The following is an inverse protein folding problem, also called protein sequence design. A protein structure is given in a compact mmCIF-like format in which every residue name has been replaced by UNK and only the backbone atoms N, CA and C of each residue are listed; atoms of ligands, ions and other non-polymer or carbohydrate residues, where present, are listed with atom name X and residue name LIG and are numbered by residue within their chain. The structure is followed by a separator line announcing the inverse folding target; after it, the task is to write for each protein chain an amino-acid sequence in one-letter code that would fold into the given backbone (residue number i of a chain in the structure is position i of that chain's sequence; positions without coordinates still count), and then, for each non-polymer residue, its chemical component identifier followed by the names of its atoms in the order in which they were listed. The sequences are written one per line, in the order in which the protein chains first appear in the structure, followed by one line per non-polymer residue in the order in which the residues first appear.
data_IF_974098125229
#
_entry.id   IF_974098125229
#
_cell.length_a   1.000
_cell.length_b   1.000
_cell.length_c   1.000
_cell.angle_alpha   90.00
_cell.angle_beta   90.00
_cell.angle_gamma   90.00
#
_symmetry.space_group_name_H-M   'P 1'
#
loop_
_entity.id
_entity.type
_entity.pdbx_description
1 polymer ?
#
# COMPACT_ATOMS: atom_id res chain seq x y z
N UNK A 1 -19.89 -5.71 2.20
CA UNK A 1 -19.17 -4.28 1.53
C UNK A 1 -19.80 -3.32 3.18
N UNK A 2 -20.54 -3.56 4.01
CA UNK A 2 -20.69 -2.34 4.80
C UNK A 2 -21.71 -0.81 4.12
N UNK A 3 -22.57 -1.08 3.01
CA UNK A 3 -23.11 -0.26 2.50
C UNK A 3 -24.27 0.09 2.99
N UNK A 4 -25.13 -1.07 3.78
CA UNK A 4 -26.61 -0.52 3.88
C UNK A 4 -27.33 0.37 4.44
N UNK A 5 -26.54 0.76 5.92
CA UNK A 5 -26.28 2.10 6.78
C UNK A 5 -25.93 3.62 6.15
N UNK A 6 -24.85 3.31 5.82
CA UNK A 6 -24.80 4.91 4.65
C UNK A 6 -25.65 4.76 3.80
N UNK A 7 -25.97 3.85 2.66
CA UNK A 7 -27.04 4.44 2.16
C UNK A 7 -28.54 4.88 2.57
N UNK A 8 -28.90 3.83 3.54
CA UNK A 8 -30.13 4.53 4.64
C UNK A 8 -30.07 5.88 5.14
N UNK A 9 -28.51 6.40 4.81
CA UNK A 9 -28.25 8.08 5.45
C UNK A 9 -28.48 9.18 4.88
N UNK A 10 -28.53 8.42 3.08
CA UNK A 10 -28.43 9.39 1.75
C UNK A 10 -29.93 10.24 2.23
N UNK A 11 -30.06 11.10 1.11
CA UNK A 11 -31.98 11.35 1.40
C UNK A 11 -32.99 11.32 1.51
N UNK A 12 -32.74 9.90 0.18
CA UNK A 12 -33.63 9.38 -0.11
C UNK A 12 -33.54 7.79 -0.72
N UNK A 13 -32.16 7.45 0.49
CA UNK A 13 -31.87 6.00 1.24
C UNK A 13 -31.41 5.36 -0.52
N UNK A 14 -32.28 4.19 -0.90
CA UNK A 14 -31.74 3.58 -2.04
C UNK A 14 -32.40 4.72 -3.28
N UNK A 15 -33.26 5.39 -3.25
CA UNK A 15 -33.54 6.14 -4.67
C UNK A 15 -33.54 7.27 -4.45
N UNK A 16 -32.22 7.68 -4.14
CA UNK A 16 -31.27 8.63 -4.13
C UNK A 16 -30.55 8.77 -5.17
N UNK A 17 -30.58 9.98 -6.36
CA UNK A 17 -29.77 10.05 -7.64
C UNK A 17 -28.46 10.20 -7.49
N UNK A 18 -27.53 9.96 -7.42
CA UNK A 18 -26.33 9.69 -6.86
C UNK A 18 -25.69 10.99 -8.34
N UNK A 19 -26.40 11.42 -9.32
CA UNK A 19 -25.80 11.25 -10.75
C UNK A 19 -24.79 10.87 -11.29
N UNK A 20 -24.10 11.93 -12.45
CA UNK A 20 -22.93 10.68 -13.02
C UNK A 20 -21.96 10.56 -12.91
N UNK A 21 -21.44 9.65 -12.34
CA UNK A 21 -19.95 8.87 -11.83
C UNK A 21 -20.37 9.18 -10.10
N UNK A 22 -21.63 9.17 -9.89
CA UNK A 22 -21.69 9.50 -8.65
C UNK A 22 -21.38 10.72 -7.87
N UNK A 23 -21.22 11.82 -8.49
CA UNK A 23 -20.78 13.15 -8.19
C UNK A 23 -21.58 13.44 -6.42
N UNK A 24 -22.36 13.11 -6.08
CA UNK A 24 -23.31 13.19 -5.33
C UNK A 24 -22.71 12.68 -3.90
N UNK A 25 -22.01 12.10 -4.08
CA UNK A 25 -21.05 10.97 -3.21
C UNK A 25 -20.07 11.30 -2.62
N UNK A 26 -19.09 11.07 -1.50
CA UNK A 26 -17.79 11.14 -1.33
C UNK A 26 -16.83 10.21 -1.96
N UNK A 27 -15.79 10.47 -2.04
CA UNK A 27 -15.24 9.29 -2.47
C UNK A 27 -14.90 8.08 -2.22
N UNK A 28 -15.12 7.90 -0.46
CA UNK A 28 -15.00 6.56 0.41
C UNK A 28 -15.99 5.68 0.55
N UNK A 29 -17.89 7.22 0.29
CA UNK A 29 -19.25 6.63 -0.38
C UNK A 29 -19.13 5.68 -1.68
N UNK A 30 -18.65 6.27 -2.90
CA UNK A 30 -18.45 5.46 -4.19
C UNK A 30 -17.74 4.37 -4.24
N UNK A 31 -16.05 4.26 -3.12
CA UNK A 31 -15.76 2.82 -3.48
C UNK A 31 -16.30 2.02 -2.70
N UNK A 32 -16.78 2.49 -1.30
CA UNK A 32 -17.72 1.69 -0.75
C UNK A 32 -18.81 0.92 -1.85
N UNK A 33 -19.54 1.56 -2.73
CA UNK A 33 -20.60 1.47 -3.78
C UNK A 33 -20.16 0.63 -4.46
N UNK A 34 -18.91 1.10 -4.73
CA UNK A 34 -18.22 -0.21 -5.75
C UNK A 34 -17.73 -1.25 -5.56
N UNK A 35 -17.29 -1.69 -4.28
CA UNK A 35 -17.01 -2.89 -3.74
C UNK A 35 -18.59 -3.35 -3.85
N UNK A 36 -19.62 -3.03 -3.02
CA UNK A 36 -20.67 -3.71 -3.07
C UNK A 36 -21.01 -4.26 -4.42
N UNK A 37 -21.21 -3.66 -5.19
CA UNK A 37 -21.44 -4.24 -6.77
C UNK A 37 -20.40 -5.17 -7.44
N UNK A 38 -19.02 -5.06 -7.24
CA UNK A 38 -18.00 -6.05 -7.58
C UNK A 38 -18.50 -7.37 -7.17
N UNK A 39 -19.09 -7.32 -5.83
CA UNK A 39 -19.21 -8.56 -4.81
C UNK A 39 -21.15 -9.09 -5.34
N UNK A 40 -22.07 -8.23 -5.83
CA UNK A 40 -23.12 -8.93 -6.18
C UNK A 40 -23.07 -10.21 -7.09
N UNK A 41 -23.75 -10.96 -6.67
CA UNK A 41 -24.18 -12.37 -7.54
C UNK A 41 -22.86 -13.25 -6.98
N UNK A 42 -22.23 -13.33 -5.62
CA UNK A 42 -21.14 -13.85 -5.25
C UNK A 42 -20.32 -14.57 -6.69
N UNK A 43 -19.38 -13.61 -7.32
CA UNK A 43 -18.15 -13.70 -8.06
C UNK A 43 -17.34 -15.11 -7.92
N UNK A 44 -16.76 -15.77 -8.03
CA UNK A 44 -15.63 -16.66 -8.81
C UNK A 44 -14.56 -16.14 -8.65
N UNK A 45 -14.28 -14.69 -9.36
CA UNK A 45 -13.03 -14.10 -9.18
C UNK A 45 -13.28 -12.85 -9.43
N UNK A 46 -12.69 -11.67 -8.57
CA UNK A 46 -12.70 -10.74 -8.10
C UNK A 46 -11.40 -9.23 -7.89
N UNK A 47 -11.67 -8.82 -9.15
CA UNK A 47 -10.41 -8.04 -9.38
C UNK A 47 -10.44 -6.33 -8.32
N UNK A 48 -9.39 -5.95 -7.76
CA UNK A 48 -9.88 -4.80 -6.90
C UNK A 48 -8.46 -4.17 -6.85
N UNK A 49 -8.54 -3.16 -7.49
CA UNK A 49 -7.63 -2.03 -7.61
C UNK A 49 -7.64 -0.50 -6.91
N UNK A 50 -6.99 -0.39 -6.00
CA UNK A 50 -6.46 0.10 -4.58
C UNK A 50 -7.60 0.59 -3.98
N UNK A 51 -8.61 -0.60 -3.75
CA UNK A 51 -9.75 -0.60 -2.93
C UNK A 51 -10.56 0.51 -2.03
N UNK A 52 -8.86 0.54 -0.95
CA UNK A 52 -8.56 1.03 0.03
C UNK A 52 -8.32 2.57 0.47
N UNK A 53 -8.25 3.10 -1.15
CA UNK A 53 -6.97 4.82 -1.16
C UNK A 53 -8.12 6.02 -0.51
N UNK A 54 -9.34 5.40 -0.36
CA UNK A 54 -10.35 6.90 0.17
C UNK A 54 -11.52 6.14 1.24
N UNK A 55 -10.84 5.20 1.51
CA UNK A 55 -11.52 4.59 2.80
C UNK A 55 -11.39 5.26 4.30
N UNK A 56 -12.01 5.35 5.24
CA UNK A 56 -11.91 5.15 6.64
C UNK A 56 -11.74 4.24 7.29
N UNK A 57 -11.34 4.42 8.26
CA UNK A 57 -11.40 3.14 9.29
C UNK A 57 -12.08 2.09 9.37
N UNK A 58 -13.33 2.30 9.19
CA UNK A 58 -14.73 1.46 9.51
C UNK A 58 -14.94 1.20 7.77
N UNK A 59 -14.38 2.10 6.74
CA UNK A 59 -14.59 1.16 5.31
C UNK A 59 -13.55 0.29 5.56
N UNK A 60 -12.08 0.28 5.63
CA UNK A 60 -11.16 -0.52 5.39
C UNK A 60 -11.70 -1.93 6.07
N UNK A 61 -12.24 -1.65 7.63
CA UNK A 61 -12.45 -2.82 8.59
C UNK A 61 -13.93 -3.95 7.35
N UNK A 62 -14.51 -2.81 6.44
CA UNK A 62 -15.33 -3.24 6.01
C UNK A 62 -14.96 -4.28 4.52
N UNK A 63 -13.89 -3.72 4.31
CA UNK A 63 -13.40 -4.25 2.74
C UNK A 63 -12.73 -5.81 3.68
N UNK A 64 -11.82 -5.31 4.65
CA UNK A 64 -11.00 -6.66 4.83
C UNK A 64 -11.71 -7.58 5.23
N UNK A 65 -13.37 -7.26 5.69
CA UNK A 65 -14.19 -8.52 6.23
C UNK A 65 -15.09 -8.89 4.77
N UNK A 66 -14.85 -8.11 3.88
CA UNK A 66 -15.41 -8.65 2.61
C UNK A 66 -14.28 -9.57 1.86
N UNK A 67 -13.25 -8.83 1.89
CA UNK A 67 -12.24 -10.00 1.26
C UNK A 67 -11.89 -11.11 1.73
N UNK A 68 -12.23 -11.50 3.40
CA UNK A 68 -12.40 -12.54 4.32
C UNK A 68 -13.75 -13.64 3.65
N UNK A 69 -14.96 -12.93 3.43
CA UNK A 69 -16.26 -13.38 3.09
C UNK A 69 -16.50 -14.07 1.70
N UNK A 70 -14.83 -13.29 0.76
CA UNK A 70 -14.70 -13.81 -0.64
C UNK A 70 -13.93 -15.54 -0.64
N UNK A 71 -12.76 -15.08 0.49
CA UNK A 71 -11.92 -16.15 0.71
C UNK A 71 -12.73 -17.96 1.33
N UNK A 72 -13.72 -17.25 2.32
CA UNK A 72 -14.14 -18.31 2.74
C UNK A 72 -15.30 -19.07 1.69
N UNK A 73 -15.83 -18.30 0.51
CA UNK A 73 -16.62 -18.97 -0.64
C UNK A 73 -15.71 -19.28 -1.47
N UNK A 74 -14.28 -19.63 -1.27
CA UNK A 74 -13.80 -19.90 -2.51
C UNK A 74 -13.59 -19.12 -4.07
N UNK A 75 -13.56 -18.20 -3.55
CA UNK A 75 -13.39 -16.74 -4.86
C UNK A 75 -11.99 -16.36 -4.73
N UNK A 76 -11.15 -16.35 -6.35
CA UNK A 76 -10.09 -15.74 -6.29
C UNK A 76 -10.15 -14.32 -6.19
N UNK A 77 -9.55 -14.00 -5.22
CA UNK A 77 -9.30 -12.16 -5.30
C UNK A 77 -7.64 -11.78 -5.54
N UNK A 78 -7.79 -10.55 -6.48
CA UNK A 78 -6.57 -10.12 -7.05
C UNK A 78 -7.11 -8.99 -6.35
N UNK A 79 -5.75 -8.21 -5.37
CA UNK A 79 -6.11 -7.38 -5.10
C UNK A 79 -4.54 -5.94 -5.05
N UNK A 80 -4.93 -5.08 -5.77
CA UNK A 80 -3.42 -4.11 -5.72
C UNK A 80 -3.68 -3.23 -5.22
N UNK A 81 -2.24 -2.98 -4.27
CA UNK A 81 -2.74 -1.84 -3.48
C UNK A 81 -0.99 -1.66 -2.81
N UNK A 82 -0.71 -0.34 -2.11
CA UNK A 82 0.21 0.07 -1.66
C UNK A 82 0.34 -0.04 -0.38
N UNK A 83 -0.95 -0.13 0.28
CA UNK A 83 -0.94 -0.09 1.64
C UNK A 83 -0.68 -1.49 2.45
N UNK A 84 0.40 -1.78 3.13
CA UNK A 84 0.85 -3.12 4.18
C UNK A 84 -0.40 -3.65 5.06
N UNK A 85 -1.60 -2.93 5.69
CA UNK A 85 -2.34 -3.55 6.43
C UNK A 85 -3.20 -4.56 5.58
N UNK A 86 -3.40 -4.37 4.30
CA UNK A 86 -4.67 -5.99 3.62
C UNK A 86 -3.22 -7.01 3.63
N UNK A 87 -1.85 -6.82 3.63
CA UNK A 87 -1.11 -7.72 3.52
C UNK A 87 -1.20 -9.04 4.33
N UNK A 88 -1.90 -8.37 5.53
CA UNK A 88 -2.22 -9.38 6.68
C UNK A 88 -3.22 -10.40 6.19
N UNK A 89 -4.12 -10.60 5.34
CA UNK A 89 -5.21 -11.07 4.82
C UNK A 89 -4.91 -12.09 3.84
N UNK A 90 -3.96 -11.89 2.56
CA UNK A 90 -3.40 -12.15 1.54
C UNK A 90 -2.63 -13.73 1.51
N UNK A 91 -2.67 -14.35 0.86
CA UNK A 91 -1.76 -15.60 1.20
C UNK A 91 -0.94 -15.55 -0.21
N UNK A 92 -0.83 -15.22 -1.03
CA UNK A 92 0.33 -14.98 -1.91
C UNK A 92 0.38 -13.85 -2.10
N UNK A 93 1.82 -13.07 -2.55
CA UNK A 93 2.11 -11.46 -2.80
C UNK A 93 2.88 -11.58 -3.86
N UNK A 94 2.33 -10.83 -5.22
CA UNK A 94 3.49 -10.31 -6.01
C UNK A 94 3.81 -9.26 -6.41
N UNK A 95 5.04 -9.05 -6.35
CA UNK A 95 6.09 -7.28 -6.14
C UNK A 95 5.86 -7.29 -7.79
N UNK A 96 5.53 -6.05 -8.34
CA UNK A 96 6.07 -5.17 -9.63
C UNK A 96 6.29 -4.49 -9.30
N UNK A 97 7.48 -4.25 -10.34
CA UNK A 97 9.16 -3.16 -10.29
C UNK A 97 9.12 -3.27 -11.95
N UNK A 98 9.05 -1.70 -12.67
CA UNK A 98 9.56 -1.63 -14.18
C UNK A 98 8.87 -2.33 -15.23
N UNK A 99 7.35 -2.81 -14.19
CA UNK A 99 6.78 -3.57 -15.98
C UNK A 99 6.81 -4.80 -15.70
N UNK A 100 8.00 -5.66 -14.66
CA UNK A 100 8.17 -7.07 -14.30
C UNK A 100 8.01 -7.56 -13.04
N UNK A 101 7.75 -8.94 -13.39
CA UNK A 101 7.13 -9.45 -11.98
C UNK A 101 9.07 -9.84 -10.78
N UNK A 102 9.17 -8.61 -10.05
CA UNK A 102 10.72 -9.03 -9.45
C UNK A 102 10.46 -9.96 -8.04
N UNK A 103 8.73 -9.99 -7.45
CA UNK A 103 8.96 -11.08 -6.36
C UNK A 103 7.38 -11.88 -6.56
N UNK A 104 7.02 -13.30 -6.56
CA UNK A 104 6.12 -13.65 -6.45
C UNK A 104 6.47 -15.39 -5.56
N UNK A 105 5.38 -15.31 -4.30
CA UNK A 105 5.35 -16.20 -4.08
C UNK A 105 4.20 -15.96 -2.55
N UNK A 106 4.15 -16.86 -2.02
CA UNK A 106 3.88 -16.77 -0.49
C UNK A 106 3.84 -15.83 0.09
N UNK A 107 3.05 -15.33 0.95
CA UNK A 107 2.66 -13.89 1.84
C UNK A 107 4.49 -13.99 3.15
N UNK A 108 4.33 -15.03 3.23
CA UNK A 108 5.72 -15.06 4.53
C UNK A 108 7.00 -14.76 3.87
N UNK A 109 7.24 -15.37 3.09
CA UNK A 109 8.34 -15.93 2.14
C UNK A 109 8.75 -14.29 1.77
N UNK A 110 7.82 -13.70 1.32
CA UNK A 110 7.93 -12.40 0.25
C UNK A 110 8.35 -11.47 1.48
N UNK A 111 7.37 -11.21 2.38
CA UNK A 111 7.64 -10.36 3.28
C UNK A 111 9.20 -10.48 3.67
N UNK A 112 9.48 -11.57 4.17
CA UNK A 112 11.04 -12.09 4.78
C UNK A 112 12.08 -11.50 3.62
N UNK A 113 12.30 -11.99 2.81
CA UNK A 113 12.81 -11.57 1.76
C UNK A 113 12.71 -9.66 1.50
N UNK A 114 11.79 -9.09 1.37
CA UNK A 114 11.44 -7.21 1.64
C UNK A 114 12.58 -6.97 2.49
N UNK A 115 12.10 -7.59 4.06
CA UNK A 115 12.76 -7.27 5.02
C UNK A 115 14.19 -7.07 5.37
N UNK A 116 14.85 -8.37 4.40
CA UNK A 116 15.78 -8.64 4.85
C UNK A 116 16.86 -7.33 3.61
N UNK A 117 16.18 -6.94 2.26
CA UNK A 117 16.64 -6.36 1.33
C UNK A 117 16.62 -5.03 1.62
N UNK A 118 15.97 -4.59 2.44
CA UNK A 118 15.44 -3.50 3.30
C UNK A 118 16.69 -3.09 4.20
N UNK A 119 16.50 -4.22 5.18
CA UNK A 119 17.91 -4.47 6.09
C UNK A 119 19.14 -4.10 5.75
N UNK A 120 19.51 -4.42 4.60
CA UNK A 120 20.62 -4.37 3.43
C UNK A 120 20.97 -3.34 2.80
N UNK A 121 20.07 -2.65 2.21
CA UNK A 121 20.11 -1.25 2.12
C UNK A 121 19.98 -0.37 3.15
N UNK A 122 19.59 -0.58 3.92
CA UNK A 122 20.07 0.44 5.09
C UNK A 122 21.53 0.13 5.70
N UNK A 123 21.89 -1.00 6.02
CA UNK A 123 23.16 -0.77 6.47
C UNK A 123 24.30 -0.35 5.53
N UNK A 124 23.89 -0.68 3.89
CA UNK A 124 25.21 -0.07 3.17
C UNK A 124 24.79 0.86 2.95
N UNK A 125 23.63 2.19 2.91
CA UNK A 125 23.50 3.25 2.89
C UNK A 125 24.54 3.93 4.19
N UNK A 126 24.54 3.50 5.19
CA UNK A 126 24.91 3.66 6.52
C UNK A 126 26.21 3.55 6.10
N UNK A 127 27.03 2.30 5.65
CA UNK A 127 28.39 2.27 6.20
C UNK A 127 29.15 3.27 4.68
N UNK A 128 28.11 3.59 3.66
CA UNK A 128 28.58 4.33 2.94
C UNK A 128 28.63 6.59 3.24
N UNK A 129 27.51 6.45 3.99
CA UNK A 129 27.43 7.87 5.19
C UNK A 129 28.88 8.03 5.90
N UNK A 130 29.31 7.23 6.64
CA UNK A 130 30.42 7.32 7.54
C UNK A 130 31.67 7.10 6.59
N UNK A 131 31.86 6.80 5.29
CA UNK A 131 33.06 6.59 4.82
C UNK A 131 33.02 7.86 4.44
N UNK A 132 31.96 8.80 3.60
CA UNK A 132 31.64 10.11 3.20
C UNK A 132 32.43 10.89 3.99
N UNK A 133 31.85 10.93 5.35
CA UNK A 133 31.76 11.53 6.68
C UNK A 133 33.68 11.71 6.70
N UNK A 134 33.92 10.47 7.33
CA UNK A 134 35.68 10.34 7.27
C UNK A 134 36.32 10.57 6.00
N UNK A 135 35.95 10.63 5.05
CA UNK A 135 36.85 11.77 3.97
C UNK A 135 36.81 12.80 4.36
N UNK A 136 35.37 13.66 4.39
CA UNK A 136 35.24 14.90 4.23
C UNK A 136 36.40 15.60 5.58
N UNK A 137 36.26 14.82 6.69
CA UNK A 137 37.31 15.05 8.10
C UNK A 137 38.66 15.32 7.36
N UNK A 138 39.03 13.94 7.12
CA UNK A 138 40.74 13.34 6.86
C UNK A 138 40.91 14.77 5.48
N UNK A 139 40.20 15.49 4.29
CA UNK A 139 40.26 16.52 3.75
C UNK A 139 40.31 18.09 4.69
N UNK A 140 39.30 18.38 5.45
CA UNK A 140 39.29 19.18 6.16
C UNK A 140 40.20 19.19 7.08
N UNK A 141 41.06 18.53 7.72
CA UNK A 141 42.45 17.87 8.05
C UNK A 141 43.39 18.48 7.14
N UNK A 142 43.55 17.79 6.18
CA UNK A 142 44.72 18.21 5.42
C UNK A 142 44.51 19.67 4.54
N UNK A 143 42.99 20.15 4.82
CA UNK A 143 43.54 22.09 4.42
C UNK A 143 43.94 22.73 5.27
N UNK A 144 44.13 22.37 7.00
CA UNK A 144 44.19 23.18 7.95
C UNK A 144 45.46 22.77 7.82
N UNK A 145 46.31 21.72 7.73
CA UNK A 145 47.70 21.34 7.82
C UNK A 145 48.69 22.25 6.47
N UNK A 146 47.79 22.15 5.62
CA UNK A 146 48.39 23.02 4.36
C UNK A 146 48.35 24.49 4.44
N UNK A 147 47.39 25.16 4.95
CA UNK A 147 47.34 26.24 5.70
C UNK A 147 48.06 27.32 6.62
N UNK A 148 48.92 26.14 7.58
CA UNK A 148 49.85 26.62 8.36
C UNK A 148 51.23 27.15 8.11
N UNK A 149 51.86 26.61 6.98
CA UNK A 149 52.82 26.62 6.48
C UNK A 149 52.97 28.29 5.71
N UNK A 150 52.16 28.97 5.66
CA UNK A 150 52.64 30.45 4.98
C UNK A 150 52.59 31.99 6.17
N UNK A 151 53.05 31.61 6.89
CA UNK A 151 53.83 32.61 7.98
C UNK A 151 54.68 32.56 8.61
N UNK A 152 55.94 32.58 7.99
CA UNK A 152 57.29 32.94 8.28
C UNK A 152 57.76 34.05 7.52
#
# INVERSE_FOLDING_TARGET
AGVHNMILSLPKGYDTQIGDQGAVLSGGQRQRIGLARALYGNPRVVVLDEPNSNLDEEGEACLLQAVLNLKQLKATVVLVTHKPNILSIVDNIMLVQDGQIAMCGPRQEVLTKLANLQKQQQEQAAKARLQHEKLERQKQEALKDAGGEAHV
#
